data_IF_847618179693
#
_entry.id   IF_847618179693
#
_cell.length_a   1.000
_cell.length_b   1.000
_cell.length_c   1.000
_cell.angle_alpha   90.00
_cell.angle_beta   90.00
_cell.angle_gamma   90.00
#
_symmetry.space_group_name_H-M   'P 1'
#
loop_
_entity.id
_entity.type
_entity.pdbx_description
1 polymer ?
#
# COMPACT_ATOMS: atom_id res chain seq x y z
N UNK A 1 60.50 -52.16 -36.13
CA UNK A 1 60.50 -53.99 -35.66
C UNK A 1 61.12 -54.36 -34.38
N UNK A 2 60.83 -53.41 -32.71
CA UNK A 2 61.62 -53.87 -31.89
C UNK A 2 60.80 -53.98 -31.23
N UNK A 3 60.62 -55.65 -30.52
CA UNK A 3 59.87 -55.98 -29.57
C UNK A 3 60.72 -56.22 -28.01
N UNK A 4 60.00 -55.86 -26.85
CA UNK A 4 60.29 -56.49 -26.09
C UNK A 4 59.77 -56.66 -24.61
N UNK A 5 58.96 -56.59 -24.07
CA UNK A 5 58.82 -57.58 -22.75
C UNK A 5 57.71 -56.23 -21.80
N UNK A 6 56.84 -57.33 -21.48
CA UNK A 6 56.09 -56.67 -20.10
C UNK A 6 56.44 -58.16 -19.03
N UNK A 7 56.74 -57.72 -17.69
CA UNK A 7 56.22 -59.11 -16.97
C UNK A 7 55.40 -57.80 -15.66
N UNK A 8 54.22 -58.05 -15.61
CA UNK A 8 53.70 -58.66 -13.64
C UNK A 8 54.21 -57.81 -12.75
N UNK A 9 53.25 -57.01 -12.41
CA UNK A 9 52.37 -57.62 -10.89
C UNK A 9 52.29 -57.40 -9.29
N UNK A 10 51.61 -57.15 -9.25
CA UNK A 10 51.86 -57.02 -7.43
C UNK A 10 52.53 -55.64 -6.56
N UNK A 11 51.60 -54.41 -6.46
CA UNK A 11 52.13 -53.94 -5.07
C UNK A 11 50.76 -53.74 -4.60
N UNK A 12 50.16 -54.13 -3.67
CA UNK A 12 49.51 -54.15 -2.45
C UNK A 12 48.32 -53.25 -2.08
N UNK A 13 47.26 -53.73 -2.04
CA UNK A 13 46.41 -52.67 -1.45
C UNK A 13 47.06 -52.50 -0.05
N UNK A 14 45.90 -51.36 0.36
CA UNK A 14 46.01 -50.24 1.25
C UNK A 14 44.32 -50.19 1.70
N UNK A 15 44.36 -50.80 3.16
CA UNK A 15 42.94 -51.05 3.16
C UNK A 15 42.80 -49.22 3.81
N UNK A 16 41.46 -48.30 3.77
CA UNK A 16 41.40 -47.11 4.41
C UNK A 16 40.29 -46.30 4.80
N UNK A 17 38.77 -47.20 5.28
CA UNK A 17 37.66 -46.62 4.90
C UNK A 17 37.60 -45.52 5.72
N UNK A 18 37.96 -43.94 4.84
CA UNK A 18 37.51 -43.05 5.36
C UNK A 18 35.55 -42.90 5.61
N UNK A 19 35.53 -42.91 6.57
CA UNK A 19 34.42 -43.14 6.79
C UNK A 19 33.30 -41.80 6.58
N UNK A 20 32.79 -42.15 5.58
CA UNK A 20 31.37 -40.87 5.51
C UNK A 20 30.48 -40.59 6.63
N UNK A 21 30.88 -39.91 7.25
CA UNK A 21 30.53 -38.57 8.53
C UNK A 21 30.23 -37.43 7.94
N UNK A 22 30.29 -37.16 7.23
CA UNK A 22 29.55 -35.51 6.86
C UNK A 22 28.04 -35.24 6.70
N UNK A 23 27.31 -34.90 8.20
CA UNK A 23 26.53 -34.31 8.80
C UNK A 23 25.56 -34.04 8.06
N UNK A 24 24.77 -34.12 7.54
CA UNK A 24 23.53 -32.96 7.06
C UNK A 24 23.46 -32.00 8.39
N UNK A 25 23.86 -31.12 7.58
CA UNK A 25 23.47 -29.56 8.36
C UNK A 25 22.08 -29.32 7.80
N UNK A 26 21.10 -30.31 7.90
CA UNK A 26 19.48 -30.14 7.52
C UNK A 26 19.68 -28.47 7.68
N UNK A 27 19.42 -27.75 6.87
CA UNK A 27 18.97 -26.27 6.57
C UNK A 27 17.52 -26.04 7.09
N UNK A 28 17.73 -25.66 8.41
CA UNK A 28 16.60 -25.14 9.14
C UNK A 28 16.06 -23.88 8.33
N UNK A 29 15.05 -24.69 7.03
CA UNK A 29 14.41 -23.30 6.31
C UNK A 29 13.54 -22.98 7.62
N UNK A 30 13.49 -21.25 7.73
CA UNK A 30 12.49 -21.39 8.88
C UNK A 30 11.65 -21.19 7.90
N UNK A 31 10.46 -21.94 9.11
CA UNK A 31 9.05 -21.69 8.21
C UNK A 31 8.82 -20.47 8.46
N UNK A 32 9.06 -19.80 7.13
CA UNK A 32 8.48 -18.20 7.08
C UNK A 32 6.85 -18.63 7.47
N UNK A 33 6.50 -18.11 8.49
CA UNK A 33 4.77 -17.48 8.16
C UNK A 33 4.64 -16.66 7.44
N UNK A 34 3.44 -17.28 6.90
CA UNK A 34 2.82 -16.33 5.75
C UNK A 34 2.59 -14.53 6.53
N UNK A 35 3.25 -13.54 5.41
CA UNK A 35 2.87 -12.16 6.19
C UNK A 35 1.87 -12.04 6.75
N UNK A 36 1.66 -11.59 7.88
CA UNK A 36 -0.09 -10.87 8.56
C UNK A 36 0.10 -9.92 9.27
N UNK A 37 -0.43 -8.86 8.86
CA UNK A 37 -0.92 -7.48 8.59
C UNK A 37 -2.16 -7.05 10.17
N UNK A 38 -2.15 -6.74 11.49
CA UNK A 38 -3.02 -6.03 12.39
C UNK A 38 -2.47 -4.78 12.04
N UNK A 39 -3.93 -4.33 12.54
CA UNK A 39 -5.02 -2.80 12.11
C UNK A 39 -5.40 -2.53 13.04
N UNK A 40 -5.48 -1.40 13.69
CA UNK A 40 -5.91 -0.87 14.76
C UNK A 40 -6.22 0.58 14.51
N UNK A 41 -7.93 0.95 14.65
CA UNK A 41 -7.88 2.19 14.63
C UNK A 41 -7.46 3.07 15.60
N UNK A 42 -7.04 4.40 15.02
CA UNK A 42 -6.07 5.03 16.60
C UNK A 42 -6.46 6.56 16.47
N UNK A 43 -7.62 7.04 15.67
CA UNK A 43 -8.46 8.14 15.07
C UNK A 43 -9.07 7.79 14.01
N UNK A 44 -10.08 8.66 14.39
CA UNK A 44 -11.41 8.37 13.75
C UNK A 44 -12.44 7.66 12.98
N UNK A 45 -12.14 6.63 14.60
CA UNK A 45 -12.57 5.36 14.93
C UNK A 45 -14.62 5.76 14.87
N UNK A 46 -15.39 4.67 13.84
CA UNK A 46 -16.94 4.94 14.28
C UNK A 46 -17.32 4.51 15.77
N UNK A 47 -18.48 4.96 16.15
CA UNK A 47 -18.87 4.30 17.09
C UNK A 47 -19.61 2.88 17.35
N UNK A 48 -19.88 2.72 15.64
CA UNK A 48 -20.54 1.29 15.49
C UNK A 48 -19.54 0.07 15.71
N UNK A 49 -20.58 -1.06 16.30
CA UNK A 49 -19.94 -2.26 16.02
C UNK A 49 -19.12 -3.07 15.41
N UNK A 50 -18.14 -3.26 15.71
CA UNK A 50 -17.32 -4.46 14.68
C UNK A 50 -18.30 -5.33 14.07
N UNK A 51 -18.27 -5.11 12.80
CA UNK A 51 -18.93 -6.32 11.77
C UNK A 51 -17.63 -7.65 11.56
N UNK A 52 -17.93 -8.71 11.89
CA UNK A 52 -17.08 -9.58 11.64
C UNK A 52 -15.21 -9.70 12.39
N UNK A 53 -15.32 -8.79 12.72
CA UNK A 53 -13.79 -8.77 13.59
C UNK A 53 -13.24 -8.11 12.67
N UNK A 54 -13.48 -6.89 11.93
CA UNK A 54 -12.68 -5.96 11.23
C UNK A 54 -13.14 -5.12 12.04
N UNK A 55 -11.61 -4.13 11.25
CA UNK A 55 -11.83 -2.37 12.38
C UNK A 55 -12.59 -2.07 11.37
N UNK A 56 -13.71 -1.08 12.07
CA UNK A 56 -14.51 -0.30 11.55
C UNK A 56 -13.97 1.23 11.62
N UNK A 57 -14.07 1.74 10.09
CA UNK A 57 -13.56 3.07 10.24
C UNK A 57 -14.85 4.07 9.99
N UNK A 58 -14.86 5.44 10.22
CA UNK A 58 -15.86 6.41 10.00
C UNK A 58 -15.81 6.47 8.66
N UNK A 59 -17.06 6.40 8.36
CA UNK A 59 -17.49 7.00 7.04
C UNK A 59 -17.07 8.27 6.36
N UNK A 60 -17.47 9.36 7.46
CA UNK A 60 -17.66 10.79 7.15
C UNK A 60 -16.34 11.43 7.11
N UNK A 61 -14.91 10.81 7.50
CA UNK A 61 -13.60 11.45 7.52
C UNK A 61 -12.35 10.84 7.33
N UNK A 62 -11.40 11.48 7.50
CA UNK A 62 -10.07 10.66 7.29
C UNK A 62 -10.22 9.91 8.79
N UNK A 63 -9.37 8.80 8.56
CA UNK A 63 -9.43 7.77 9.85
C UNK A 63 -7.53 7.31 10.14
N UNK A 64 -6.92 7.38 11.13
CA UNK A 64 -5.86 7.03 11.29
C UNK A 64 -5.52 5.29 11.95
N UNK A 65 -4.81 4.80 10.97
CA UNK A 65 -4.47 3.29 11.87
C UNK A 65 -3.21 3.21 12.09
N UNK A 66 -2.89 2.61 13.02
CA UNK A 66 -1.93 2.03 13.27
C UNK A 66 -1.79 0.43 12.95
N UNK A 67 -0.83 0.03 11.66
CA UNK A 67 -0.86 -0.97 11.12
C UNK A 67 0.68 -1.55 11.57
N UNK A 68 0.65 -3.03 11.65
CA UNK A 68 1.53 -3.51 11.71
C UNK A 68 2.18 -5.05 11.37
N UNK A 69 2.93 -5.45 10.86
CA UNK A 69 3.40 -6.50 10.15
C UNK A 69 4.22 -7.68 10.52
N UNK A 70 4.36 -8.81 10.50
CA UNK A 70 4.83 -9.95 11.24
C UNK A 70 4.98 -11.36 9.82
N UNK A 71 6.25 -12.00 10.06
CA UNK A 71 6.04 -12.57 9.11
C UNK A 71 6.92 -12.02 7.36
N UNK A 72 7.53 -10.57 7.28
CA UNK A 72 7.52 -10.42 6.32
C UNK A 72 9.19 -10.70 6.36
N UNK A 73 9.05 -10.61 4.72
CA UNK A 73 10.70 -10.99 4.39
C UNK A 73 11.85 -9.78 4.42
N UNK A 74 12.78 -9.81 5.63
CA UNK A 74 13.47 -8.69 5.54
C UNK A 74 14.84 -9.09 5.15
N UNK A 75 15.70 -8.07 3.99
CA UNK A 75 16.74 -8.39 3.25
C UNK A 75 17.88 -7.49 3.69
N UNK A 76 18.83 -7.58 4.19
CA UNK A 76 19.85 -6.98 4.94
C UNK A 76 20.63 -6.16 3.74
N UNK A 77 20.49 -5.00 3.29
CA UNK A 77 21.52 -4.13 2.05
C UNK A 77 20.58 -3.84 0.81
N UNK A 78 19.25 -5.28 1.05
CA UNK A 78 18.44 -5.06 -0.14
C UNK A 78 17.86 -3.74 -0.50
N UNK A 79 17.51 -3.50 -1.81
CA UNK A 79 17.02 -2.50 -2.34
C UNK A 79 15.36 -2.54 -2.28
N UNK A 80 14.71 -1.57 -1.90
CA UNK A 80 13.00 -1.18 -1.40
C UNK A 80 13.03 -1.58 -0.11
N UNK A 81 11.98 -2.59 -0.31
CA UNK A 81 11.33 -2.93 1.19
C UNK A 81 9.64 -2.94 0.58
N UNK A 82 8.84 -2.61 1.46
CA UNK A 82 7.24 -2.76 1.35
C UNK A 82 6.32 -1.23 1.34
N UNK A 83 5.86 -1.58 0.47
CA UNK A 83 4.94 -0.30 0.38
C UNK A 83 3.16 -0.65 1.15
N UNK A 84 3.16 -0.18 2.48
CA UNK A 84 2.11 -0.50 2.81
C UNK A 84 0.77 0.87 2.74
N UNK A 85 -0.36 0.44 1.95
CA UNK A 85 -1.35 1.22 0.88
C UNK A 85 -2.51 0.58 1.34
N UNK A 86 -3.74 1.72 1.54
CA UNK A 86 -5.10 1.42 1.36
C UNK A 86 -5.78 1.80 0.14
N UNK A 87 -6.40 0.44 -0.03
CA UNK A 87 -6.67 0.34 -1.08
C UNK A 87 -7.70 -0.84 -1.34
N UNK A 88 -8.20 -0.74 -2.75
CA UNK A 88 -8.96 -2.43 -3.34
C UNK A 88 -7.75 -3.54 -4.13
N UNK A 89 -7.89 -4.29 -4.05
CA UNK A 89 -8.03 -5.21 -4.95
C UNK A 89 -8.74 -6.38 -5.68
N UNK A 90 -8.77 -6.63 -6.96
CA UNK A 90 -9.56 -7.44 -7.66
C UNK A 90 -9.95 -8.64 -7.04
N UNK A 91 -11.36 -8.83 -6.84
CA UNK A 91 -11.53 -9.98 -6.37
C UNK A 91 -12.08 -11.57 -7.52
N UNK A 92 -11.71 -11.01 -8.62
CA UNK A 92 -12.24 -11.75 -9.62
C UNK A 92 -10.47 -12.88 -10.14
N UNK A 93 -9.57 -12.07 -9.38
CA UNK A 93 -7.96 -12.75 -10.15
C UNK A 93 -7.05 -12.67 -8.90
N UNK A 94 -5.74 -13.10 -9.32
CA UNK A 94 -4.26 -12.98 -8.50
C UNK A 94 -4.17 -11.25 -8.51
N UNK A 95 -4.56 -10.70 -7.26
CA UNK A 95 -4.13 -9.21 -7.67
C UNK A 95 -2.57 -8.84 -7.63
N UNK A 96 -1.64 -9.74 -6.77
CA UNK A 96 -0.36 -10.05 -6.42
C UNK A 96 0.43 -9.25 -7.64
N UNK A 97 1.48 -8.54 -7.24
CA UNK A 97 2.83 -7.92 -8.36
C UNK A 97 3.53 -9.61 -8.49
N UNK A 98 3.76 -10.14 -7.46
CA UNK A 98 4.65 -11.77 -7.51
C UNK A 98 3.86 -12.43 -8.76
N UNK A 99 2.70 -12.37 -8.99
CA UNK A 99 1.87 -13.17 -9.89
C UNK A 99 0.92 -12.56 -11.23
N UNK A 100 1.81 -11.29 -11.23
CA UNK A 100 1.50 -10.85 -12.47
C UNK A 100 0.27 -9.50 -12.49
N UNK A 101 -0.01 -9.48 -11.34
CA UNK A 101 -1.12 -8.12 -11.00
C UNK A 101 -0.12 -7.09 -11.20
N UNK A 102 -0.86 -6.12 -11.39
CA UNK A 102 -0.78 -4.46 -11.04
C UNK A 102 -1.41 -3.15 -10.83
N UNK A 103 -0.96 -2.08 -10.67
CA UNK A 103 -1.78 -1.12 -10.48
C UNK A 103 -1.97 -0.52 -11.11
N UNK A 104 -3.48 -0.31 -11.21
CA UNK A 104 -4.88 0.27 -12.16
C UNK A 104 -5.21 -0.66 -12.85
N UNK A 105 -5.48 -1.91 -12.63
CA UNK A 105 -5.68 -2.92 -13.02
C UNK A 105 -6.29 -3.84 -12.18
N UNK A 106 -5.22 -4.86 -11.42
CA UNK A 106 -5.64 -5.60 -10.63
C UNK A 106 -5.57 -5.33 -8.82
N UNK A 107 -5.01 -4.01 -8.87
CA UNK A 107 -5.33 -3.34 -7.57
C UNK A 107 -4.85 -1.89 -7.46
N UNK A 108 -5.59 -1.12 -6.75
CA UNK A 108 -5.80 0.24 -6.87
C UNK A 108 -5.67 0.82 -5.05
N UNK A 109 -5.14 1.76 -5.04
CA UNK A 109 -4.85 2.68 -3.66
C UNK A 109 -4.89 4.36 -3.48
N UNK A 110 -5.33 4.60 -2.76
CA UNK A 110 -5.28 6.16 -2.45
C UNK A 110 -3.77 6.78 -2.58
N UNK A 111 -3.85 7.81 -3.58
CA UNK A 111 -2.49 8.22 -3.99
C UNK A 111 -2.30 9.30 -3.04
N UNK A 112 -1.05 9.81 -2.14
CA UNK A 112 -0.61 10.84 -1.53
C UNK A 112 0.01 11.21 -2.85
N UNK A 113 -0.41 12.64 -2.77
CA UNK A 113 0.65 13.99 -3.55
C UNK A 113 2.34 13.76 -2.61
N UNK A 114 3.06 13.88 -3.65
CA UNK A 114 4.12 13.45 -3.34
C UNK A 114 5.10 14.63 -2.86
N UNK A 115 4.78 15.72 -3.10
CA UNK A 115 5.00 17.08 -2.79
C UNK A 115 4.72 17.55 -1.57
N UNK A 116 3.10 16.91 -0.89
CA UNK A 116 2.63 17.23 -0.04
C UNK A 116 2.38 16.01 0.85
N UNK A 117 2.69 14.62 1.28
CA UNK A 117 2.00 13.74 1.34
C UNK A 117 0.87 13.65 2.98
N UNK A 118 -0.04 13.00 2.43
CA UNK A 118 -1.05 12.99 3.70
C UNK A 118 -0.93 11.58 4.40
N UNK A 119 0.54 10.60 4.43
CA UNK A 119 0.39 9.32 4.38
C UNK A 119 -0.96 8.39 4.20
N UNK A 120 -1.02 8.23 3.15
CA UNK A 120 -1.92 6.78 2.02
C UNK A 120 -1.29 6.02 2.27
N UNK A 121 -0.11 6.28 1.62
CA UNK A 121 1.05 5.36 1.45
C UNK A 121 2.30 5.54 2.34
N UNK A 122 3.11 4.32 3.03
CA UNK A 122 3.76 4.12 3.68
C UNK A 122 4.81 3.20 3.22
N UNK A 123 6.41 3.67 2.92
CA UNK A 123 7.23 3.00 2.93
C UNK A 123 7.88 2.76 3.87
N UNK A 124 8.46 1.08 3.92
CA UNK A 124 8.90 0.45 5.21
C UNK A 124 10.31 -0.20 4.18
N UNK A 125 11.23 0.26 4.68
CA UNK A 125 12.37 -0.05 3.67
C UNK A 125 13.11 -1.36 4.47
N UNK A 126 14.19 -2.11 3.74
CA UNK A 126 14.93 -2.98 4.10
C UNK A 126 15.84 -2.43 4.73
N UNK A 127 16.98 -3.28 6.12
CA UNK A 127 17.55 -2.45 6.80
C UNK A 127 19.22 -2.41 6.17
N UNK A 128 19.60 -1.27 5.87
CA UNK A 128 20.88 -0.77 5.33
C UNK A 128 20.73 -0.66 3.93
N UNK A 129 19.42 -0.60 3.02
CA UNK A 129 19.39 -0.46 1.73
C UNK A 129 19.57 0.79 1.54
N UNK A 130 19.68 1.05 0.19
CA UNK A 130 19.67 2.26 -0.70
C UNK A 130 18.79 3.44 -0.56
N UNK A 131 17.35 2.74 -0.97
CA UNK A 131 16.45 4.00 -0.44
C UNK A 131 15.93 3.66 1.09
N UNK A 132 17.00 3.26 1.87
CA UNK A 132 16.43 3.34 3.66
C UNK A 132 16.21 4.66 3.87
N UNK A 133 16.79 5.82 3.37
CA UNK A 133 16.33 7.28 3.47
C UNK A 133 14.61 7.50 3.28
N UNK A 134 14.58 7.47 2.24
CA UNK A 134 13.91 7.62 1.82
C UNK A 134 12.27 7.09 2.48
N UNK A 135 12.32 6.27 3.74
CA UNK A 135 11.65 5.54 4.14
C UNK A 135 10.60 6.33 5.17
N UNK A 136 9.12 6.61 4.74
CA UNK A 136 8.37 7.17 5.46
C UNK A 136 7.47 6.67 6.49
N UNK A 137 7.70 4.87 6.47
CA UNK A 137 6.93 4.41 7.27
C UNK A 137 8.03 3.78 8.18
N UNK A 138 9.39 3.93 8.13
CA UNK A 138 10.46 2.98 9.21
C UNK A 138 10.84 2.12 8.40
N UNK A 139 11.55 1.12 9.29
CA UNK A 139 12.62 0.13 8.46
C UNK A 139 12.07 -0.96 9.06
N UNK A 140 12.26 -2.27 8.03
CA UNK A 140 11.66 -3.06 8.23
C UNK A 140 12.85 -4.19 9.25
N UNK A 141 12.82 -4.67 10.58
CA UNK A 141 13.09 -5.14 11.49
C UNK A 141 13.60 -6.65 10.56
N UNK A 142 14.72 -7.69 11.17
CA UNK A 142 15.53 -8.44 10.87
C UNK A 142 14.66 -9.38 11.08
N UNK A 143 13.71 -9.59 11.99
CA UNK A 143 12.84 -10.61 12.24
C UNK A 143 11.42 -10.65 11.26
N UNK A 144 11.52 -9.72 10.33
CA UNK A 144 10.19 -9.90 9.80
C UNK A 144 8.91 -8.59 10.12
N UNK A 145 9.32 -7.70 11.15
CA UNK A 145 8.22 -6.73 12.20
C UNK A 145 8.29 -5.30 11.34
N UNK A 146 7.29 -4.89 11.43
CA UNK A 146 7.16 -3.27 11.12
C UNK A 146 6.27 -2.61 12.04
N UNK A 147 5.98 -1.93 11.78
CA UNK A 147 4.91 -0.76 12.18
C UNK A 147 4.73 0.63 11.56
N UNK A 148 3.89 0.92 11.65
CA UNK A 148 3.29 2.45 10.69
C UNK A 148 2.07 2.92 10.91
N UNK A 149 2.11 4.33 10.63
CA UNK A 149 1.19 4.84 10.70
C UNK A 149 0.60 5.26 9.29
N UNK A 150 -0.46 4.90 8.55
CA UNK A 150 -1.29 4.76 7.53
C UNK A 150 -2.54 5.27 7.60
N UNK A 151 -3.05 6.81 6.97
CA UNK A 151 -3.67 7.56 6.69
C UNK A 151 -4.96 6.85 5.91
N UNK A 152 -6.25 6.51 6.08
CA UNK A 152 -7.20 6.30 5.25
C UNK A 152 -8.20 8.10 4.82
N UNK A 153 -7.79 7.77 3.53
CA UNK A 153 -8.76 9.13 3.27
C UNK A 153 -10.29 9.05 3.80
N UNK A 154 -11.03 8.38 3.33
CA UNK A 154 -12.59 7.73 3.51
C UNK A 154 -12.89 6.50 2.55
N UNK A 155 -13.95 6.57 2.68
CA UNK A 155 -14.63 5.28 1.69
C UNK A 155 -14.29 5.45 0.11
N UNK A 156 -14.56 6.13 0.16
CA UNK A 156 -14.37 7.33 -1.62
C UNK A 156 -13.11 7.55 -1.72
N UNK A 157 -12.07 7.53 -2.77
CA UNK A 157 -11.51 8.13 -3.22
C UNK A 157 -10.88 8.17 -4.76
N UNK A 158 -10.34 9.06 -5.24
CA UNK A 158 -10.03 9.07 -6.45
C UNK A 158 -8.36 8.69 -6.59
N UNK A 159 -8.38 7.86 -7.70
CA UNK A 159 -7.05 7.26 -7.86
C UNK A 159 -7.19 6.90 -9.91
N UNK A 160 -5.86 6.22 -10.61
CA UNK A 160 -5.64 6.12 -11.60
C UNK A 160 -5.83 4.67 -12.38
N UNK A 161 -6.48 4.60 -13.69
CA UNK A 161 -5.92 3.26 -14.36
C UNK A 161 -4.74 3.47 -14.72
N UNK A 162 -4.16 2.32 -15.73
CA UNK A 162 -3.06 1.85 -16.52
C UNK A 162 -3.04 2.92 -17.26
N UNK A 163 -3.90 3.79 -18.27
CA UNK A 163 -4.06 4.30 -18.61
C UNK A 163 -3.58 6.03 -18.41
N UNK A 164 -3.60 6.09 -17.13
CA UNK A 164 -4.05 7.21 -16.48
C UNK A 164 -5.29 8.14 -16.30
N UNK A 165 -5.92 7.36 -16.80
CA UNK A 165 -7.59 8.19 -16.45
C UNK A 165 -7.86 8.19 -14.99
N UNK A 166 -8.33 9.13 -14.54
CA UNK A 166 -9.01 9.02 -12.86
C UNK A 166 -9.81 8.14 -12.90
N UNK A 167 -9.89 7.38 -11.84
CA UNK A 167 -10.81 6.16 -11.57
C UNK A 167 -11.43 6.85 -9.93
N UNK A 168 -12.49 6.50 -9.36
CA UNK A 168 -13.17 6.23 -8.61
C UNK A 168 -13.45 5.13 -8.10
N UNK A 169 -12.94 4.88 -6.58
CA UNK A 169 -13.00 3.36 -5.45
C UNK A 169 -13.87 3.74 -4.74
N UNK A 170 -14.64 3.39 -4.89
CA UNK A 170 -16.18 3.31 -3.67
C UNK A 170 -15.98 1.53 -2.46
N UNK A 171 -15.17 2.21 -1.13
CA UNK A 171 -15.43 1.01 -0.49
C UNK A 171 -16.71 0.50 0.21
N UNK A 172 -17.18 1.19 -0.09
CA UNK A 172 -19.18 1.27 0.86
C UNK A 172 -19.56 0.02 0.13
N UNK A 173 -19.23 -0.09 -1.81
CA UNK A 173 -19.61 -1.03 -2.56
C UNK A 173 -18.75 -2.10 -2.93
N UNK A 174 -17.36 -1.97 -2.76
CA UNK A 174 -16.27 -2.85 -2.87
C UNK A 174 -15.35 -3.15 -1.53
N UNK A 175 -14.94 -4.33 -1.28
CA UNK A 175 -14.25 -4.62 -0.06
C UNK A 175 -12.44 -4.11 -0.51
N UNK A 176 -12.77 -2.64 0.41
CA UNK A 176 -10.90 -2.30 0.47
C UNK A 176 -10.36 -3.24 1.69
N UNK A 177 -9.24 -2.84 1.97
CA UNK A 177 -8.62 -3.37 2.97
C UNK A 177 -6.83 -2.30 2.69
N UNK A 178 -6.08 -2.88 3.88
CA UNK A 178 -4.85 -2.39 3.87
C UNK A 178 -3.99 -3.39 2.67
N UNK A 179 -3.10 -3.02 1.77
CA UNK A 179 -2.34 -3.81 0.96
C UNK A 179 -1.00 -3.46 1.21
N UNK A 180 -0.25 -4.50 0.91
CA UNK A 180 1.35 -4.84 1.31
C UNK A 180 1.45 -4.99 -0.16
N UNK A 181 2.45 -4.54 -0.54
CA UNK A 181 3.63 -4.84 -1.69
C UNK A 181 5.07 -4.22 -1.81
N UNK A 182 5.57 -5.28 -2.77
CA UNK A 182 7.20 -5.11 -2.81
C UNK A 182 7.50 -3.48 -3.16
N UNK A 183 8.20 -2.66 -2.45
CA UNK A 183 8.27 -1.17 -2.96
C UNK A 183 9.42 -1.83 -4.31
N UNK A 184 9.32 0.05 -4.80
CA UNK A 184 9.78 -0.10 -6.33
C UNK A 184 9.35 -0.71 -7.29
N UNK A 185 8.96 -1.18 -7.35
CA UNK A 185 8.34 -2.45 -8.47
C UNK A 185 9.02 -4.00 -8.39
N UNK A 186 9.89 -3.97 -7.01
CA UNK A 186 10.09 -5.72 -6.72
C UNK A 186 8.79 -6.40 -6.76
N UNK A 187 8.52 -7.20 -7.27
CA UNK A 187 7.86 -8.07 -7.09
C UNK A 187 7.97 -9.63 -6.17
N UNK A 188 7.39 -9.38 -4.75
CA UNK A 188 8.10 -10.36 -3.59
C UNK A 188 6.94 -11.06 -2.67
N UNK A 189 6.49 -11.96 -3.24
CA UNK A 189 5.09 -12.82 -3.05
C UNK A 189 5.27 -13.05 -1.24
N UNK A 190 6.70 -12.86 -0.43
CA UNK A 190 6.69 -12.80 1.03
C UNK A 190 6.12 -11.95 1.60
N UNK A 191 6.27 -10.67 0.72
CA UNK A 191 5.85 -9.19 1.56
C UNK A 191 4.73 -8.76 0.62
N UNK A 192 3.83 -9.70 0.14
CA UNK A 192 2.44 -8.99 -0.43
C UNK A 192 1.61 -9.54 0.38
N UNK A 193 0.07 -8.85 0.84
CA UNK A 193 -0.53 -9.33 1.52
C UNK A 193 -1.84 -8.48 1.65
N UNK A 194 -3.03 -8.56 1.98
CA UNK A 194 -4.11 -8.34 1.89
C UNK A 194 -5.29 -8.16 3.10
N UNK A 195 -5.39 -6.83 3.60
CA UNK A 195 -5.83 -7.73 4.90
C UNK A 195 -7.00 -6.62 4.44
N UNK A 196 -8.55 -7.34 4.60
CA UNK A 196 -9.65 -6.53 4.57
C UNK A 196 -9.94 -5.45 6.02
N UNK A 197 -10.81 -4.44 5.61
CA UNK A 197 -11.27 -3.68 6.15
C UNK A 197 -12.73 -3.05 6.09
N UNK A 198 -13.54 -2.33 7.31
CA UNK A 198 -14.73 -1.66 6.92
C UNK A 198 -15.48 -0.33 7.18
N UNK A 199 -16.32 -0.07 6.35
CA UNK A 199 -16.76 1.66 7.00
C UNK A 199 -18.00 1.08 7.64
N UNK A 200 -18.27 2.29 9.03
CA UNK A 200 -19.28 1.96 9.49
C UNK A 200 -20.66 2.37 8.13
N UNK A 201 -21.52 1.42 8.41
CA UNK A 201 -22.55 1.41 7.42
C UNK A 201 -23.76 2.82 8.05
N UNK A 202 -24.43 3.58 7.81
CA UNK A 202 -25.20 4.40 7.96
C UNK A 202 -26.36 3.71 8.99
N UNK A 203 -26.90 4.40 10.01
CA UNK A 203 -28.14 3.22 10.67
C UNK A 203 -28.95 3.59 9.32
N UNK A 204 -29.76 2.31 9.41
CA UNK A 204 -30.68 2.76 8.35
C UNK A 204 -32.11 3.22 9.63
N UNK A 205 -32.44 4.65 8.10
CA UNK A 205 -33.44 5.43 8.80
C UNK A 205 -34.56 4.86 9.60
N UNK A 206 -34.99 5.38 11.16
CA UNK A 206 -35.92 4.65 11.74
C UNK A 206 -37.07 5.15 10.76
N UNK A 207 -37.41 3.98 10.66
CA UNK A 207 -38.90 4.52 10.35
C UNK A 207 -39.73 4.60 10.85
N UNK A 208 -40.28 6.02 10.86
CA UNK A 208 -41.41 6.50 11.89
C UNK A 208 -42.24 5.74 11.70
N UNK A 209 -42.72 5.10 12.90
CA UNK A 209 -43.95 4.09 13.54
C UNK A 209 -45.16 5.90 13.02
N UNK A 210 -46.16 5.32 12.60
CA UNK A 210 -47.16 6.32 11.84
C UNK A 210 -48.07 6.28 13.32
N UNK A 211 -47.66 7.49 13.45
CA UNK A 211 -48.09 8.38 15.17
C UNK A 211 -50.00 8.14 14.53
N UNK A 212 -50.38 7.21 15.69
CA UNK A 212 -51.63 7.18 16.13
C UNK A 212 -52.64 8.32 16.08
N UNK A 213 -53.56 8.43 15.16
CA UNK A 213 -54.35 8.90 14.59
C UNK A 213 -54.87 9.75 16.40
N UNK A 214 -54.29 11.06 16.68
CA UNK A 214 -55.16 11.43 17.83
C UNK A 214 -56.71 11.72 17.88
N UNK A 215 -57.41 10.77 18.56
CA UNK A 215 -58.86 10.67 18.92
C UNK A 215 -59.17 12.25 19.33
N UNK A 216 -60.13 12.89 18.25
CA UNK A 216 -60.93 14.25 18.80
C UNK A 216 -61.57 13.87 20.45
N UNK A 217 -61.14 14.41 21.22
CA UNK A 217 -61.65 14.98 22.65
C UNK A 217 -61.20 15.66 23.67
N UNK A 218 -62.06 16.80 23.69
CA UNK A 218 -62.24 17.54 24.90
C UNK A 218 -61.43 19.10 24.75
N UNK A 219 -62.23 19.85 24.50
CA UNK A 219 -62.09 21.35 24.89
C UNK A 219 -62.10 21.81 26.46
N UNK A 220 -60.92 21.99 26.77
CA UNK A 220 -60.77 22.79 27.96
C UNK A 220 -59.67 23.90 28.07
N UNK A 221 -59.93 25.44 27.82
CA UNK A 221 -59.28 26.16 28.33
C UNK A 221 -58.71 26.58 29.80
N UNK A 222 -57.12 26.48 29.19
CA UNK A 222 -56.27 26.93 29.98
C UNK A 222 -55.14 28.65 29.70
N UNK A 223 -55.44 29.69 29.87
CA UNK A 223 -54.25 30.62 29.75
C UNK A 223 -53.46 30.44 30.65
N UNK A 224 -52.15 30.87 29.96
CA UNK A 224 -50.88 31.73 30.62
C UNK A 224 -50.24 31.92 29.22
N UNK A 225 -49.93 33.65 29.51
CA UNK A 225 -48.73 34.04 28.73
C UNK A 225 -47.42 34.14 29.31
N UNK A 226 -46.39 34.15 28.35
CA UNK A 226 -45.23 35.17 28.69
C UNK A 226 -44.36 34.98 27.12
N UNK A 227 -44.21 35.55 26.17
CA UNK A 227 -43.42 36.57 26.33
C UNK A 227 -42.10 36.14 26.40
N UNK A 228 -41.20 35.81 25.10
CA UNK A 228 -40.06 37.11 24.90
C UNK A 228 -39.67 36.46 23.26
N UNK A 229 -39.77 37.91 22.30
CA UNK A 229 -38.96 38.07 20.96
C UNK A 229 -37.83 38.80 21.57
N UNK A 230 -36.96 39.34 20.99
CA UNK A 230 -36.60 39.13 19.00
C UNK A 230 -35.12 38.63 18.92
N UNK A 231 -34.66 38.40 17.58
CA UNK A 231 -33.95 38.86 16.84
C UNK A 231 -32.69 38.64 17.13
N UNK A 232 -32.03 37.54 16.24
CA UNK A 232 -30.90 37.12 16.00
C UNK A 232 -30.15 38.00 14.32
N UNK A 233 -29.81 38.70 14.46
CA UNK A 233 -29.04 39.58 13.16
C UNK A 233 -27.89 39.09 12.56
N UNK A 234 -28.45 38.50 11.29
CA UNK A 234 -27.61 37.67 9.94
C UNK A 234 -26.50 38.49 9.78
N UNK A 235 -25.40 38.46 9.84
CA UNK A 235 -23.89 39.28 9.31
C UNK A 235 -23.56 38.55 8.51
N UNK A 236 -24.07 38.56 7.24
CA UNK A 236 -23.27 38.62 6.11
C UNK A 236 -21.54 39.08 5.95
N UNK A 237 -20.74 37.87 6.16
CA UNK A 237 -19.28 38.14 5.70
C UNK A 237 -18.89 37.65 4.12
N UNK A 238 -19.37 39.28 3.78
CA UNK A 238 -18.25 38.91 2.22
C UNK A 238 -16.94 38.97 2.41
N UNK A 239 -16.34 38.05 1.45
CA UNK A 239 -14.87 37.47 1.68
C UNK A 239 -14.74 37.94 0.32
N UNK A 240 -13.84 39.63 -0.18
CA UNK A 240 -13.57 39.86 -0.85
C UNK A 240 -12.87 39.22 -2.09
N UNK A 241 -12.93 38.73 -3.60
CA UNK A 241 -12.56 38.22 -4.44
C UNK A 241 -11.16 39.69 -4.82
N UNK A 242 -9.98 39.22 -4.72
CA UNK A 242 -8.88 39.78 -5.73
C UNK A 242 -8.52 38.82 -6.34
N UNK A 243 -8.57 38.89 -7.70
CA UNK A 243 -7.87 38.24 -8.47
C UNK A 243 -6.47 38.74 -8.44
N UNK A 244 -5.53 37.62 -8.53
CA UNK A 244 -3.93 37.86 -8.68
C UNK A 244 -3.94 37.49 -9.92
N UNK A 245 -3.57 37.96 -10.85
CA UNK A 245 -2.46 37.26 -12.71
C UNK A 245 -1.64 36.64 -12.45
N UNK A 246 -2.04 35.36 -13.48
CA UNK A 246 -0.93 35.03 -14.48
C UNK A 246 0.46 35.30 -14.42
N UNK A 247 1.24 34.32 -13.95
CA UNK A 247 2.99 34.29 -14.63
C UNK A 247 2.87 32.99 -15.10
N UNK A 248 3.10 32.68 -16.01
CA UNK A 248 4.09 32.19 -16.82
C UNK A 248 5.31 31.59 -16.11
N UNK A 249 5.12 29.65 -16.26
CA UNK A 249 5.88 28.73 -15.95
C UNK A 249 6.38 27.83 -16.93
N UNK A 250 5.91 28.43 -17.91
CA UNK A 250 6.56 27.73 -19.17
C UNK A 250 7.97 27.31 -20.17
N UNK A 251 9.09 27.42 -19.57
CA UNK A 251 9.98 27.37 -19.99
C UNK A 251 11.24 26.67 -19.46
N UNK A 252 10.83 26.22 -18.27
CA UNK A 252 11.41 25.26 -17.41
C UNK A 252 11.19 23.93 -17.52
N UNK A 253 9.82 23.01 -17.86
CA UNK A 253 9.83 22.09 -18.29
C UNK A 253 10.20 21.49 -19.64
N UNK A 254 10.80 22.42 -20.78
CA UNK A 254 11.22 22.64 -22.10
C UNK A 254 13.03 22.13 -21.72
N UNK A 255 13.25 22.57 -20.80
CA UNK A 255 14.84 22.58 -20.81
C UNK A 255 15.49 20.75 -19.94
N UNK A 256 14.70 20.08 -19.49
CA UNK A 256 15.03 19.12 -18.70
C UNK A 256 14.58 18.23 -19.95
N UNK A 257 13.40 18.16 -20.73
CA UNK A 257 13.38 17.21 -21.33
C UNK A 257 14.29 17.03 -22.95
N UNK A 258 15.04 17.98 -23.03
CA UNK A 258 15.81 17.84 -23.83
C UNK A 258 17.53 17.41 -23.86
N UNK A 259 17.25 17.65 -22.08
CA UNK A 259 18.30 16.81 -21.28
C UNK A 259 18.15 15.18 -21.14
N UNK A 260 17.58 14.86 -21.10
CA UNK A 260 16.70 13.15 -20.83
C UNK A 260 16.64 12.63 -22.48
N UNK A 261 16.63 13.28 -23.25
CA UNK A 261 16.66 12.76 -24.44
C UNK A 261 18.19 12.70 -25.32
N UNK A 262 18.85 13.92 -25.38
CA UNK A 262 20.78 13.66 -25.34
C UNK A 262 21.25 12.75 -24.67
N UNK A 263 21.06 12.11 -23.54
CA UNK A 263 21.64 11.11 -22.82
C UNK A 263 21.27 9.96 -23.20
N UNK A 264 20.07 9.76 -23.69
CA UNK A 264 19.31 8.29 -24.27
C UNK A 264 19.96 8.05 -25.80
N UNK A 265 20.18 9.06 -26.46
CA UNK A 265 20.78 9.07 -27.76
C UNK A 265 22.11 8.82 -27.35
N UNK A 266 22.86 9.17 -26.76
CA UNK A 266 24.10 9.23 -26.65
C UNK A 266 24.69 7.82 -26.13
N UNK A 267 23.27 6.65 -25.04
CA UNK A 267 23.93 6.06 -24.34
C UNK A 267 23.65 4.62 -25.51
N UNK A 268 22.63 4.95 -26.28
CA UNK A 268 21.97 3.87 -27.40
C UNK A 268 23.22 4.02 -28.83
N UNK A 269 23.95 5.42 -28.86
CA UNK A 269 24.89 4.93 -29.88
C UNK A 269 25.67 4.77 -29.35
N UNK A 270 26.52 4.83 -28.01
CA UNK A 270 27.75 3.91 -27.75
C UNK A 270 27.08 2.30 -27.43
N UNK A 271 26.09 2.03 -27.43
CA UNK A 271 25.72 0.52 -27.34
C UNK A 271 25.79 -0.10 -28.58
N UNK A 272 25.35 0.52 -29.84
CA UNK A 272 24.97 0.03 -30.65
C UNK A 272 26.99 0.26 -31.37
N UNK A 273 28.04 1.45 -30.82
CA UNK A 273 29.57 1.00 -31.24
C UNK A 273 29.98 -0.05 -30.47
N UNK A 274 29.96 -0.78 -29.87
CA UNK A 274 30.21 -1.23 -29.20
C UNK A 274 29.72 -2.55 -29.66
N UNK A 275 28.18 -3.11 -30.24
CA UNK A 275 28.03 -3.99 -30.88
C UNK A 275 28.71 -4.57 -32.27
N UNK A 276 28.75 -3.60 -32.88
CA UNK A 276 29.55 -2.98 -34.01
C UNK A 276 30.71 -3.66 -34.23
N UNK A 277 31.71 -3.09 -32.94
CA UNK A 277 32.87 -3.94 -32.83
C UNK A 277 32.98 -4.85 -32.08
N UNK A 278 32.21 -5.79 -31.38
CA UNK A 278 31.99 -7.15 -30.96
C UNK A 278 31.83 -8.11 -32.11
N UNK A 279 31.31 -7.48 -33.21
CA UNK A 279 30.98 -8.36 -34.08
C UNK A 279 31.91 -8.89 -35.19
N UNK A 280 32.61 -10.22 -35.77
CA UNK A 280 33.69 -10.31 -36.39
C UNK A 280 33.53 -10.33 -37.56
#
# INVERSE_FOLDING_TARGET
MTSRRRPSRLLLALAGAATLLGSMLGSSAAASAAPLVDITVVGGASAAAPSEGMPVMNPDGPTQLQVSGTGFQSVSGGFGGIYVLFGWVDPSGAWQPSVGGATGTSYRYAMDDEASPQGYQQFISFPGGSTEASASGGVLAADGTWATTLTVPGPVFQTFDRENNEVTVDCLTTQCGVITIGAHGVANANNESFTPVTFAQPAPAAVATPSATPTPGGSAGGSAAASASPSAEATAVALDATSGSSDSMLPLLLALGVIVVVVVAAVVVVLVLRRRRAAP
#
